data_IF_487693238070
#
_entry.id   IF_487693238070
#
_cell.length_a   1.000
_cell.length_b   1.000
_cell.length_c   1.000
_cell.angle_alpha   90.00
_cell.angle_beta   90.00
_cell.angle_gamma   90.00
#
_symmetry.space_group_name_H-M   'P 1'
#
loop_
_entity.id
_entity.type
_entity.pdbx_description
1 polymer ?
#
# COMPACT_ATOMS: atom_id res chain seq x y z
N UNK A 1 43.61 47.70 -21.89
CA UNK A 1 42.72 47.07 -22.45
C UNK A 1 42.77 45.59 -21.40
N UNK A 2 41.65 45.79 -20.73
CA UNK A 2 40.82 45.15 -19.43
C UNK A 2 40.04 44.21 -20.56
N UNK A 3 40.61 42.43 -20.01
CA UNK A 3 39.87 41.23 -20.71
C UNK A 3 39.00 40.84 -19.39
N UNK A 4 37.33 41.45 -19.36
CA UNK A 4 36.59 41.07 -18.87
C UNK A 4 36.58 39.31 -18.92
N UNK A 5 36.35 38.40 -17.85
CA UNK A 5 36.39 37.11 -17.65
C UNK A 5 34.89 37.15 -17.22
N UNK A 6 33.60 37.05 -18.54
CA UNK A 6 32.54 35.78 -18.24
C UNK A 6 32.62 35.16 -17.25
N UNK A 7 32.68 35.04 -16.16
CA UNK A 7 32.36 33.76 -15.28
C UNK A 7 30.44 33.22 -16.11
N UNK A 8 30.39 31.99 -16.31
CA UNK A 8 29.70 31.45 -17.02
C UNK A 8 28.88 31.17 -15.37
N UNK A 9 28.00 31.50 -15.13
CA UNK A 9 27.55 30.04 -13.63
C UNK A 9 26.72 29.20 -14.77
N UNK A 10 27.22 28.10 -14.81
CA UNK A 10 26.46 26.80 -14.87
C UNK A 10 25.36 26.92 -13.92
N UNK A 11 23.84 27.18 -14.17
CA UNK A 11 22.97 26.69 -13.49
C UNK A 11 22.87 25.66 -13.44
N UNK A 12 23.18 24.59 -12.30
CA UNK A 12 23.14 22.78 -12.00
C UNK A 12 21.96 23.01 -12.45
N UNK A 13 21.33 22.19 -13.62
CA UNK A 13 20.17 21.76 -13.86
C UNK A 13 19.16 20.80 -12.81
N UNK A 14 18.42 21.20 -12.28
CA UNK A 14 17.56 20.42 -10.94
C UNK A 14 17.52 19.07 -11.15
N UNK A 15 18.24 18.31 -10.14
CA UNK A 15 18.08 16.80 -10.22
C UNK A 15 16.49 16.66 -10.55
N UNK A 16 16.08 15.63 -11.44
CA UNK A 16 14.91 15.17 -11.92
C UNK A 16 14.32 14.24 -10.57
N UNK A 17 14.96 13.18 -10.69
CA UNK A 17 14.65 12.14 -9.61
C UNK A 17 14.46 12.93 -8.11
N UNK A 18 15.57 13.92 -7.81
CA UNK A 18 14.99 14.57 -6.56
C UNK A 18 13.87 15.28 -6.12
N UNK A 19 13.37 16.17 -7.24
CA UNK A 19 12.36 16.71 -7.56
C UNK A 19 11.26 15.83 -7.65
N UNK A 20 10.92 14.38 -8.23
CA UNK A 20 9.75 13.95 -8.10
C UNK A 20 9.29 13.16 -6.94
N UNK A 21 7.67 13.38 -7.18
CA UNK A 21 7.38 12.82 -5.97
C UNK A 21 7.04 11.30 -5.99
N UNK A 22 7.52 10.56 -7.28
CA UNK A 22 7.21 9.08 -7.37
C UNK A 22 8.14 8.27 -6.48
N UNK A 23 9.58 8.71 -6.52
CA UNK A 23 10.22 8.18 -5.67
C UNK A 23 10.62 8.08 -4.44
N UNK A 24 11.45 7.02 -3.59
CA UNK A 24 11.38 7.61 -2.48
C UNK A 24 12.33 8.47 -1.74
N UNK A 25 12.09 9.10 -0.85
CA UNK A 25 12.22 10.28 -0.26
C UNK A 25 13.58 10.44 -0.14
N UNK A 26 14.48 11.40 -0.67
CA UNK A 26 16.17 10.99 -0.70
C UNK A 26 16.20 10.46 -1.95
N UNK A 27 16.18 9.89 -3.21
CA UNK A 27 16.38 9.55 -3.80
C UNK A 27 16.99 10.65 -5.02
N UNK A 28 17.81 9.85 -5.45
CA UNK A 28 18.49 11.51 -6.19
C UNK A 28 19.80 10.94 -7.50
N UNK A 29 20.10 11.56 -8.14
CA UNK A 29 20.84 11.16 -9.16
C UNK A 29 22.69 11.37 -8.58
N UNK A 30 23.17 10.10 -8.59
CA UNK A 30 24.45 10.09 -7.94
C UNK A 30 25.49 10.79 -8.97
N UNK A 31 26.94 10.85 -8.22
CA UNK A 31 27.99 11.31 -9.17
C UNK A 31 28.59 10.76 -10.26
N UNK A 32 27.93 9.68 -10.39
CA UNK A 32 28.17 8.37 -11.74
C UNK A 32 26.83 8.63 -12.79
N UNK A 33 26.00 9.49 -12.71
CA UNK A 33 24.51 9.88 -13.18
C UNK A 33 23.84 9.05 -12.73
N UNK A 34 23.87 7.63 -12.21
CA UNK A 34 23.19 6.56 -12.22
C UNK A 34 21.89 7.14 -10.93
N UNK A 35 20.68 6.28 -10.60
CA UNK A 35 19.69 6.40 -9.80
C UNK A 35 19.99 5.65 -8.56
N UNK A 36 19.82 6.48 -7.37
CA UNK A 36 20.78 6.26 -6.37
C UNK A 36 18.89 6.60 -4.88
N UNK A 37 19.22 5.68 -3.73
CA UNK A 37 17.86 5.18 -3.53
C UNK A 37 18.34 4.90 -2.02
N UNK A 38 18.53 5.50 -0.95
CA UNK A 38 18.98 5.91 0.45
C UNK A 38 20.19 4.98 0.33
N UNK A 39 20.93 5.67 -0.26
CA UNK A 39 22.74 6.02 -0.46
C UNK A 39 23.17 4.87 -1.24
N UNK A 40 22.12 3.82 -1.85
CA UNK A 40 22.76 2.74 -2.62
C UNK A 40 22.15 2.88 -4.13
N UNK A 41 23.50 2.76 -4.80
CA UNK A 41 23.31 2.70 -6.50
C UNK A 41 22.41 1.86 -7.09
N UNK A 42 21.32 1.59 -7.31
CA UNK A 42 20.49 1.02 -8.07
C UNK A 42 21.00 -0.02 -8.88
N UNK A 43 21.76 0.31 -10.15
CA UNK A 43 22.80 -0.64 -10.76
C UNK A 43 23.71 -1.39 -9.98
N UNK A 44 24.77 -1.28 -9.03
CA UNK A 44 25.08 -2.18 -7.98
C UNK A 44 24.09 -3.29 -7.59
N UNK A 45 23.04 -2.02 -6.63
CA UNK A 45 21.88 -3.33 -6.16
C UNK A 45 21.37 -4.56 -6.82
N UNK A 46 21.03 -4.51 -8.73
CA UNK A 46 20.78 -4.87 -9.61
C UNK A 46 21.69 -6.11 -10.17
N UNK A 47 23.15 -5.39 -9.71
CA UNK A 47 24.31 -6.44 -10.00
C UNK A 47 24.76 -7.59 -9.04
N UNK A 48 24.23 -7.66 -7.84
CA UNK A 48 24.17 -8.21 -6.53
C UNK A 48 23.46 -8.82 -6.27
N UNK A 49 22.30 -8.51 -6.25
CA UNK A 49 20.89 -9.50 -5.97
C UNK A 49 20.30 -9.63 -7.22
N UNK A 50 20.75 -9.41 -8.42
CA UNK A 50 19.88 -9.49 -9.30
C UNK A 50 18.50 -8.86 -9.67
N UNK A 51 17.88 -9.23 -11.18
CA UNK A 51 16.45 -8.51 -11.19
C UNK A 51 15.57 -9.88 -12.10
N UNK A 52 14.12 -9.36 -11.85
CA UNK A 52 13.71 -8.06 -11.47
C UNK A 52 13.73 -8.32 -10.08
N UNK A 53 13.58 -7.35 -9.01
CA UNK A 53 13.58 -6.91 -7.47
C UNK A 53 13.07 -6.06 -6.89
N UNK A 54 12.29 -5.80 -6.09
CA UNK A 54 11.34 -4.78 -5.47
C UNK A 54 12.45 -4.37 -4.29
N UNK A 55 13.17 -3.45 -4.24
CA UNK A 55 13.56 -2.03 -3.74
C UNK A 55 13.16 -1.18 -3.08
N UNK A 56 13.05 -0.99 -1.53
CA UNK A 56 12.49 -0.12 -0.69
C UNK A 56 13.93 0.94 0.47
N UNK A 57 13.35 1.84 0.55
CA UNK A 57 13.74 2.74 1.16
C UNK A 57 13.02 2.72 2.60
N UNK A 58 14.15 2.17 3.57
CA UNK A 58 13.63 1.69 4.96
C UNK A 58 13.38 3.08 5.55
N UNK A 59 13.92 3.98 5.66
CA UNK A 59 14.00 5.18 6.06
C UNK A 59 12.95 6.28 5.69
N UNK A 60 12.38 5.90 4.31
CA UNK A 60 10.78 6.67 3.90
C UNK A 60 9.88 5.76 4.30
N UNK A 61 10.12 4.36 4.37
CA UNK A 61 9.17 3.96 4.80
C UNK A 61 8.85 4.66 6.58
N UNK A 62 9.50 4.21 7.54
CA UNK A 62 9.56 4.62 8.90
C UNK A 62 9.24 6.41 9.10
N UNK A 63 9.87 6.84 8.20
CA UNK A 63 9.67 8.15 8.04
C UNK A 63 8.18 9.01 7.59
N UNK A 64 7.14 8.18 7.36
CA UNK A 64 6.11 8.39 6.58
C UNK A 64 4.93 7.29 8.09
N UNK A 65 5.56 6.40 8.60
CA UNK A 65 4.80 5.98 9.43
C UNK A 65 4.72 7.00 10.54
N UNK A 66 5.82 7.41 11.43
CA UNK A 66 5.91 8.82 12.27
C UNK A 66 5.25 10.05 12.14
N UNK A 67 5.13 10.28 10.59
CA UNK A 67 4.87 11.53 9.98
C UNK A 67 3.18 11.30 10.39
N UNK A 68 1.85 10.44 10.36
CA UNK A 68 1.23 9.93 10.61
C UNK A 68 0.92 9.48 11.90
N UNK A 69 1.83 9.24 13.15
CA UNK A 69 1.73 9.09 14.41
C UNK A 69 1.64 10.70 14.86
N UNK A 70 2.55 11.82 14.64
CA UNK A 70 2.88 12.42 14.35
C UNK A 70 1.91 13.72 14.17
N UNK A 71 1.24 13.26 12.98
CA UNK A 71 0.09 14.16 12.65
C UNK A 71 -1.19 13.98 13.83
N UNK A 72 -1.21 13.06 14.05
CA UNK A 72 -2.27 12.69 15.31
C UNK A 72 -2.15 13.21 16.52
N UNK A 73 -0.78 12.90 16.89
CA UNK A 73 -0.09 13.09 18.59
C UNK A 73 -0.49 14.96 18.90
N UNK A 74 -0.23 15.73 17.33
CA UNK A 74 -0.58 17.04 16.98
C UNK A 74 -1.82 17.29 17.38
N UNK A 75 -3.16 16.88 17.67
CA UNK A 75 -4.36 16.85 16.96
C UNK A 75 -4.97 16.19 18.48
N UNK A 76 -4.80 15.15 18.40
CA UNK A 76 -5.69 14.28 19.98
C UNK A 76 -4.87 12.87 20.19
N UNK A 77 -5.10 12.61 21.83
CA UNK A 77 -4.21 11.52 22.45
C UNK A 77 -5.43 10.28 22.34
N UNK A 78 -6.74 10.62 21.39
CA UNK A 78 -7.49 9.21 21.41
C UNK A 78 -7.32 8.75 19.80
N UNK A 79 -6.22 7.89 19.53
CA UNK A 79 -5.85 7.81 18.44
C UNK A 79 -5.13 6.24 18.20
N UNK A 80 -4.95 5.48 17.18
CA UNK A 80 -4.35 4.31 16.75
C UNK A 80 -4.39 4.69 15.25
N UNK A 81 -2.94 4.35 14.51
CA UNK A 81 -2.69 4.13 13.59
C UNK A 81 -2.49 2.60 13.39
N UNK A 82 -3.21 2.19 12.06
CA UNK A 82 -3.03 0.74 11.95
C UNK A 82 -2.31 0.47 10.50
N UNK A 83 -1.17 -0.40 10.33
CA UNK A 83 -0.88 -0.57 8.92
C UNK A 83 -1.93 -1.50 8.77
N UNK A 84 -2.41 -1.20 7.14
CA UNK A 84 -2.94 -2.38 6.16
C UNK A 84 -2.01 -3.28 5.68
N UNK A 85 -1.78 -4.23 5.84
CA UNK A 85 -0.76 -5.23 5.76
C UNK A 85 -0.77 -5.62 4.42
N UNK A 86 -1.87 -6.36 3.40
CA UNK A 86 -2.03 -6.36 2.71
C UNK A 86 -1.57 -5.32 1.43
N UNK A 87 -0.69 -4.46 1.74
CA UNK A 87 0.18 -3.20 0.82
C UNK A 87 1.04 -4.02 0.81
N UNK A 88 1.61 -4.41 1.67
CA UNK A 88 3.42 -5.56 1.69
C UNK A 88 3.62 -6.59 2.94
N UNK A 89 2.80 -7.74 2.31
CA UNK A 89 2.84 -8.77 3.47
C UNK A 89 3.97 -9.53 3.91
N UNK A 90 5.60 -8.42 3.90
CA UNK A 90 6.90 -9.29 3.95
C UNK A 90 6.96 -8.61 5.70
N UNK A 91 7.49 -10.18 6.46
CA UNK A 91 7.59 -9.85 7.94
C UNK A 91 8.83 -8.77 8.44
N UNK A 92 9.57 -8.53 7.45
CA UNK A 92 10.26 -7.16 7.87
C UNK A 92 9.44 -5.69 7.70
N UNK A 93 8.61 -5.85 6.71
CA UNK A 93 7.37 -4.30 7.21
C UNK A 93 6.94 -4.61 8.16
N UNK A 94 6.07 -5.62 8.13
CA UNK A 94 5.49 -5.72 9.62
C UNK A 94 6.43 -4.84 11.01
N UNK A 95 7.48 -5.82 11.05
CA UNK A 95 8.60 -5.32 12.02
C UNK A 95 9.06 -3.76 11.93
N UNK A 96 9.12 -3.17 11.27
CA UNK A 96 9.18 -1.89 10.80
C UNK A 96 8.04 -1.09 11.82
N UNK A 97 6.67 -1.33 11.47
CA UNK A 97 5.63 -1.24 11.79
C UNK A 97 5.10 -1.18 13.03
N UNK A 98 5.53 -2.33 13.63
CA UNK A 98 5.39 -2.59 14.85
C UNK A 98 6.39 -1.66 15.42
N UNK A 99 7.71 -1.22 14.81
CA UNK A 99 9.18 -0.96 16.23
C UNK A 99 8.45 0.96 15.73
N UNK A 100 8.02 1.05 14.87
CA UNK A 100 7.41 2.59 15.01
C UNK A 100 5.93 2.67 15.06
N UNK A 101 5.39 1.86 15.88
CA UNK A 101 4.57 1.70 17.07
C UNK A 101 2.82 1.95 16.54
N UNK A 102 2.85 1.11 15.37
CA UNK A 102 1.79 1.19 14.79
C UNK A 102 1.38 -0.30 15.05
N UNK A 103 -0.50 -0.25 15.09
CA UNK A 103 -1.15 -1.88 15.09
C UNK A 103 -1.04 -2.59 13.86
N UNK A 104 -1.60 -3.38 13.71
CA UNK A 104 -1.76 -3.98 12.11
C UNK A 104 -3.14 -4.79 11.52
N UNK A 105 -3.31 -4.76 10.38
CA UNK A 105 -4.77 -5.20 9.72
C UNK A 105 -4.26 -6.29 9.16
N UNK A 106 -4.99 -7.32 9.38
CA UNK A 106 -5.14 -8.45 9.22
C UNK A 106 -6.07 -9.28 8.16
N UNK A 107 -6.15 -9.59 6.67
CA UNK A 107 -7.22 -10.13 5.80
C UNK A 107 -7.64 -11.98 5.62
N UNK A 108 -6.26 -12.50 6.33
CA UNK A 108 -6.27 -14.06 6.25
C UNK A 108 -5.63 -14.45 7.73
N UNK A 109 -5.84 -15.74 7.58
CA UNK A 109 -4.51 -16.12 8.75
C UNK A 109 -3.53 -16.41 8.22
N UNK A 110 -3.37 -16.40 7.06
CA UNK A 110 -1.74 -16.38 6.31
C UNK A 110 -1.17 -15.05 6.97
N UNK A 111 -1.74 -13.24 6.80
CA UNK A 111 -1.24 -12.51 7.25
C UNK A 111 -1.27 -12.85 8.87
N UNK A 112 -2.32 -13.34 9.64
CA UNK A 112 -1.97 -13.29 10.83
C UNK A 112 -1.04 -13.48 11.38
N UNK A 113 -1.00 -14.98 10.70
CA UNK A 113 0.75 -15.82 11.16
C UNK A 113 1.88 -14.74 11.05
N UNK A 114 1.89 -13.97 10.06
CA UNK A 114 2.91 -13.04 9.90
C UNK A 114 3.11 -12.01 10.66
N UNK A 115 2.02 -11.61 11.19
CA UNK A 115 2.15 -10.67 11.90
C UNK A 115 2.41 -11.06 13.72
N UNK A 116 2.31 -12.38 13.72
CA UNK A 116 2.24 -12.28 15.09
C UNK A 116 4.09 -13.20 14.63
N UNK A 117 4.54 -14.13 13.56
CA UNK A 117 6.29 -14.06 13.79
C UNK A 117 6.84 -12.93 13.56
N UNK A 118 5.76 -11.50 13.26
CA UNK A 118 6.69 -10.24 13.24
C UNK A 118 6.84 -9.83 14.59
N UNK A 119 6.45 -10.70 15.72
CA UNK A 119 6.14 -10.04 17.17
C UNK A 119 4.86 -8.78 17.25
N UNK A 120 4.15 -8.58 16.45
CA UNK A 120 3.00 -8.06 16.88
C UNK A 120 2.08 -8.93 18.46
N UNK A 121 2.06 -7.98 19.48
CA UNK A 121 0.77 -8.15 20.52
C UNK A 121 -0.14 -8.62 19.90
N UNK A 122 -0.84 -9.73 20.35
CA UNK A 122 -2.48 -9.85 19.28
C UNK A 122 -3.54 -9.03 19.83
N UNK A 123 -3.53 -8.12 21.19
CA UNK A 123 -4.55 -7.22 21.38
C UNK A 123 -3.92 -5.87 20.33
N UNK A 124 -2.93 -5.85 19.09
CA UNK A 124 -3.06 -5.10 18.54
C UNK A 124 -3.29 -5.84 17.19
N UNK A 125 -3.75 -6.66 17.07
CA UNK A 125 -4.08 -7.22 15.65
C UNK A 125 -5.67 -6.90 15.23
N UNK A 126 -6.36 -6.23 14.48
CA UNK A 126 -7.65 -6.29 13.69
C UNK A 126 -7.91 -6.89 12.41
N UNK A 127 -8.86 -8.35 13.21
CA UNK A 127 -8.76 -9.13 11.97
C UNK A 127 -9.87 -8.95 11.34
N UNK A 128 -9.84 -8.52 9.66
CA UNK A 128 -10.42 -8.29 8.75
C UNK A 128 -10.99 -9.06 7.64
N UNK A 129 -11.76 -8.98 6.52
CA UNK A 129 -11.72 -9.69 5.50
C UNK A 129 -13.58 -10.40 5.74
N UNK A 130 -14.56 -10.10 4.23
CA UNK A 130 -15.73 -10.57 4.21
C UNK A 130 -16.19 -11.83 4.10
N UNK A 131 -15.31 -12.70 4.40
CA UNK A 131 -15.42 -14.11 4.80
C UNK A 131 -14.10 -15.20 5.32
N UNK A 132 -14.55 -15.39 6.45
CA UNK A 132 -13.43 -15.89 7.49
C UNK A 132 -13.88 -17.05 7.56
N UNK A 133 -13.17 -18.07 7.62
CA UNK A 133 -13.30 -19.72 7.72
C UNK A 133 -13.22 -19.41 8.86
N UNK A 134 -14.10 -20.68 9.00
CA UNK A 134 -13.45 -21.70 10.98
C UNK A 134 -12.62 -21.25 11.75
N UNK A 135 -11.26 -22.06 10.54
CA UNK A 135 -10.24 -22.63 10.75
C UNK A 135 -9.58 -21.00 11.09
N UNK A 136 -9.72 -20.30 10.48
CA UNK A 136 -8.78 -18.94 10.46
C UNK A 136 -9.71 -17.78 11.89
N UNK A 137 -10.91 -17.87 12.15
CA UNK A 137 -11.66 -17.85 13.39
C UNK A 137 -11.22 -18.07 14.54
N UNK A 138 -10.99 -19.28 14.44
CA UNK A 138 -10.18 -20.23 15.72
C UNK A 138 -9.47 -19.90 15.99
N UNK A 139 -8.32 -19.65 14.90
CA UNK A 139 -6.84 -19.61 14.71
C UNK A 139 -6.70 -17.98 15.94
N UNK A 140 -7.38 -16.93 14.99
CA UNK A 140 -7.74 -15.66 15.36
C UNK A 140 -8.11 -15.46 17.24
N UNK A 141 -8.79 -16.17 17.11
CA UNK A 141 -9.73 -16.37 18.67
C UNK A 141 -8.34 -17.05 20.12
N UNK A 142 -7.55 -18.33 19.34
CA UNK A 142 -6.71 -18.67 19.89
C UNK A 142 -5.62 -17.69 20.51
N UNK A 143 -4.92 -16.87 19.48
CA UNK A 143 -4.26 -16.23 19.60
C UNK A 143 -4.21 -14.83 20.55
N UNK A 144 -5.67 -14.69 20.51
CA UNK A 144 -6.19 -13.92 21.35
C UNK A 144 -6.43 -12.15 20.66
N UNK A 145 -6.82 -12.15 19.27
CA UNK A 145 -6.48 -10.97 18.37
C UNK A 145 -7.12 -9.32 19.25
N UNK A 146 -7.11 -8.11 19.27
CA UNK A 146 -7.60 -7.48 19.51
C UNK A 146 -9.11 -7.14 19.36
N UNK A 147 -8.96 -7.35 17.95
CA UNK A 147 -10.87 -6.97 17.43
C UNK A 147 -10.84 -7.67 15.74
N UNK A 148 -12.06 -7.86 16.34
CA UNK A 148 -12.62 -8.79 14.80
C UNK A 148 -13.45 -7.81 14.22
N UNK A 149 -13.23 -7.37 12.81
CA UNK A 149 -14.60 -6.70 12.37
C UNK A 149 -15.63 -7.50 11.34
N UNK A 150 -16.95 -7.36 11.78
CA UNK A 150 -17.99 -8.08 11.40
C UNK A 150 -18.23 -7.65 10.24
N UNK A 151 -18.37 -8.40 9.37
CA UNK A 151 -18.56 -8.27 7.97
C UNK A 151 -20.28 -8.66 7.26
N UNK A 152 -20.61 -9.97 7.89
CA UNK A 152 -21.79 -10.85 7.69
C UNK A 152 -22.86 -11.15 8.59
N UNK A 153 -24.12 -11.48 8.61
CA UNK A 153 -24.73 -12.09 9.66
C UNK A 153 -24.42 -13.33 10.02
N UNK A 154 -24.11 -14.28 8.87
CA UNK A 154 -23.33 -15.79 8.98
C UNK A 154 -21.69 -15.74 10.05
N UNK A 155 -21.25 -14.63 9.53
CA UNK A 155 -20.33 -14.51 10.41
C UNK A 155 -19.86 -14.30 11.86
N UNK A 156 -21.07 -12.94 12.37
CA UNK A 156 -21.67 -12.97 13.45
C UNK A 156 -22.21 -14.88 14.32
N UNK A 157 -22.76 -15.00 13.32
CA UNK A 157 -23.70 -16.67 14.18
C UNK A 157 -22.37 -17.66 14.27
N UNK A 158 -21.01 -17.22 13.68
CA UNK A 158 -20.28 -18.40 13.18
C UNK A 158 -19.22 -17.82 14.38
N UNK A 159 -18.54 -16.39 14.93
CA UNK A 159 -18.51 -15.91 15.77
C UNK A 159 -18.83 -16.45 16.58
N UNK A 160 -19.79 -16.07 17.01
CA UNK A 160 -20.53 -16.80 18.71
C UNK A 160 -20.06 -18.25 18.44
N UNK A 161 -20.79 -19.02 18.00
CA UNK A 161 -20.61 -20.75 17.59
C UNK A 161 -19.49 -20.97 18.30
N UNK A 162 -17.91 -20.25 18.01
CA UNK A 162 -16.71 -20.70 18.02
C UNK A 162 -16.10 -20.13 19.39
N UNK A 163 -16.43 -19.22 20.22
CA UNK A 163 -16.01 -17.97 20.94
C UNK A 163 -16.44 -18.84 22.32
N UNK A 164 -15.67 -19.06 22.99
CA UNK A 164 -15.71 -19.63 25.01
C UNK A 164 -15.81 -18.15 25.63
N UNK A 165 -14.80 -16.89 25.24
CA UNK A 165 -14.88 -15.71 26.07
C UNK A 165 -15.15 -14.50 25.06
N UNK A 166 -15.45 -13.37 25.53
CA UNK A 166 -15.88 -12.25 25.15
C UNK A 166 -14.48 -11.93 23.83
N UNK A 167 -15.27 -11.54 23.15
CA UNK A 167 -14.20 -10.84 21.72
C UNK A 167 -14.94 -9.40 21.38
N UNK A 168 -13.81 -8.28 21.56
CA UNK A 168 -13.90 -7.32 21.08
C UNK A 168 -14.53 -7.03 19.40
N UNK A 169 -15.42 -6.65 19.20
CA UNK A 169 -15.55 -6.54 17.65
C UNK A 169 -16.27 -4.74 17.32
N UNK A 170 -15.75 -4.92 16.04
CA UNK A 170 -16.60 -3.85 14.91
C UNK A 170 -17.45 -4.25 14.10
N UNK A 171 -18.65 -3.33 13.96
CA UNK A 171 -19.20 -3.91 12.71
C UNK A 171 -18.85 -2.73 11.67
N UNK A 172 -18.46 -3.67 10.17
CA UNK A 172 -18.16 -2.79 9.18
C UNK A 172 -18.93 -2.21 8.58
N UNK A 173 -18.92 -1.15 8.30
CA UNK A 173 -20.51 -0.49 7.67
C UNK A 173 -20.36 0.25 6.35
N UNK A 174 -21.02 0.41 5.42
CA UNK A 174 -20.72 0.64 4.31
C UNK A 174 -21.52 2.11 4.14
N UNK A 175 -20.90 3.64 3.92
CA UNK A 175 -22.14 4.57 4.00
C UNK A 175 -22.55 5.08 3.02
N UNK A 176 -22.63 4.42 1.99
CA UNK A 176 -22.83 4.86 0.33
C UNK A 176 -21.95 6.22 -0.34
N UNK A 177 -21.00 6.28 0.47
CA UNK A 177 -20.03 7.45 -0.47
C UNK A 177 -19.75 7.55 -1.31
N UNK A 178 -19.32 7.69 -2.67
CA UNK A 178 -18.66 7.58 -3.65
C UNK A 178 -17.58 8.64 -3.95
N UNK A 179 -16.24 8.23 -3.64
CA UNK A 179 -15.52 9.21 -3.78
C UNK A 179 -15.11 8.63 -5.58
N UNK A 180 -14.12 9.85 -5.98
CA UNK A 180 -13.87 10.20 -7.63
C UNK A 180 -12.84 9.26 -7.50
N UNK A 181 -12.27 7.89 -7.97
CA UNK A 181 -11.74 6.96 -7.73
C UNK A 181 -11.39 5.77 -8.95
N UNK A 182 -10.89 4.49 -9.01
CA UNK A 182 -11.38 3.81 -9.98
C UNK A 182 -12.42 2.78 -9.50
N UNK A 183 -13.28 2.12 -10.70
CA UNK A 183 -14.36 1.17 -9.76
C UNK A 183 -14.20 -0.05 -8.94
N UNK A 184 -12.67 -0.52 -9.63
CA UNK A 184 -12.44 -1.93 -8.59
C UNK A 184 -11.88 -1.37 -7.14
N UNK A 185 -11.31 -0.40 -7.04
CA UNK A 185 -11.01 0.22 -5.65
C UNK A 185 -12.06 0.74 -4.77
N UNK A 186 -13.01 1.08 -5.60
CA UNK A 186 -14.41 1.67 -4.61
C UNK A 186 -14.89 0.51 -3.50
N UNK A 187 -14.98 0.82 -1.79
CA UNK A 187 -15.42 -0.09 -1.26
C UNK A 187 -16.63 0.83 -0.36
N UNK A 188 -17.20 1.63 -0.54
CA UNK A 188 -17.64 2.60 0.28
C UNK A 188 -19.18 2.03 -0.44
N UNK A 189 -19.83 1.85 -1.48
CA UNK A 189 -21.04 2.03 -2.38
C UNK A 189 -21.84 0.55 -1.72
N UNK A 190 -23.13 0.92 -2.13
CA UNK A 190 -24.39 -0.06 -1.47
C UNK A 190 -24.07 -1.49 -2.20
N UNK A 191 -23.34 -1.52 -3.40
CA UNK A 191 -23.53 -2.46 -4.16
C UNK A 191 -21.70 -2.62 -3.54
N UNK A 192 -21.67 -3.52 -3.07
CA UNK A 192 -20.32 -4.07 -2.20
C UNK A 192 -20.53 -4.97 -1.67
N UNK A 193 -19.61 -6.30 -1.47
CA UNK A 193 -19.44 -7.46 -0.98
C UNK A 193 -18.76 -6.99 0.64
N UNK A 194 -18.84 -6.19 0.89
CA UNK A 194 -18.45 -5.93 2.30
C UNK A 194 -19.45 -4.78 3.18
N UNK A 195 -19.44 -5.64 4.41
CA UNK A 195 -19.72 -4.96 5.18
C UNK A 195 -21.49 -4.73 5.00
N UNK A 196 -22.08 -4.07 6.06
CA UNK A 196 -23.69 -3.39 6.23
C UNK A 196 -24.10 -2.24 5.68
N UNK A 197 -25.28 -2.12 4.85
CA UNK A 197 -25.54 -1.15 4.19
C UNK A 197 -26.25 -0.02 5.38
N UNK A 198 -25.81 0.89 5.77
CA UNK A 198 -26.39 2.24 6.16
C UNK A 198 -28.01 2.89 5.70
N UNK A 199 -28.17 2.90 4.30
CA UNK A 199 -29.51 3.07 3.84
C UNK A 199 -30.57 2.17 3.85
N UNK A 200 -30.20 0.81 4.03
CA UNK A 200 -31.29 -0.07 4.66
C UNK A 200 -31.16 -0.33 5.99
N UNK A 201 -32.08 -1.17 6.69
CA UNK A 201 -31.91 -1.95 7.53
C UNK A 201 -30.85 -2.80 8.33
N UNK A 202 -29.95 -2.98 7.38
CA UNK A 202 -29.01 -4.29 8.07
C UNK A 202 -28.32 -4.01 8.77
N UNK A 203 -27.51 -2.87 8.96
CA UNK A 203 -26.39 -2.35 10.02
C UNK A 203 -27.13 -2.18 11.22
N UNK A 204 -28.22 -1.53 11.15
CA UNK A 204 -29.18 -1.29 12.70
C UNK A 204 -29.21 -3.17 13.25
N UNK A 205 -29.70 -3.61 12.18
CA UNK A 205 -29.90 -5.20 12.65
C UNK A 205 -28.65 -5.93 12.52
N UNK A 206 -27.40 -5.24 12.57
CA UNK A 206 -26.44 -6.04 12.75
C UNK A 206 -25.52 -5.91 14.14
N UNK A 207 -26.02 -4.46 14.77
CA UNK A 207 -25.57 -3.66 16.02
C UNK A 207 -26.87 -4.23 16.65
N UNK A 208 -28.09 -4.55 16.93
CA UNK A 208 -28.76 -5.34 17.79
C UNK A 208 -28.48 -6.83 17.97
N UNK A 209 -28.00 -7.91 16.87
CA UNK A 209 -27.65 -9.01 17.13
C UNK A 209 -26.43 -9.22 17.80
N UNK A 210 -25.44 -7.97 17.19
CA UNK A 210 -24.46 -7.94 18.21
C UNK A 210 -24.47 -7.30 19.61
N UNK A 211 -25.34 -6.88 20.13
CA UNK A 211 -25.45 -6.21 21.59
C UNK A 211 -26.83 -7.53 22.10
N UNK A 212 -27.25 -8.37 21.59
CA UNK A 212 -27.75 -9.58 22.41
C UNK A 212 -26.68 -10.74 22.61
N UNK A 213 -25.50 -10.66 21.77
CA UNK A 213 -24.42 -11.58 22.27
C UNK A 213 -23.91 -11.60 23.29
N UNK A 214 -23.47 -12.82 24.26
CA UNK A 214 -22.97 -13.08 25.18
C UNK A 214 -21.39 -12.77 25.21
N UNK A 215 -21.14 -13.22 24.04
CA UNK A 215 -19.70 -13.30 23.26
C UNK A 215 -19.12 -12.03 22.97
N UNK A 216 -20.00 -11.40 22.55
CA UNK A 216 -19.66 -10.61 20.84
C UNK A 216 -19.81 -9.07 21.61
N UNK A 217 -18.70 -8.23 22.12
CA UNK A 217 -18.43 -6.96 22.56
C UNK A 217 -18.90 -5.73 21.62
N UNK A 218 -19.68 -4.94 21.78
CA UNK A 218 -19.50 -3.99 20.18
C UNK A 218 -18.94 -3.22 20.92
N UNK A 219 -17.89 -2.68 20.10
CA UNK A 219 -16.76 -1.78 20.56
C UNK A 219 -16.80 -0.27 19.72
N UNK A 220 -17.19 -0.88 18.29
CA UNK A 220 -17.14 0.90 17.49
C UNK A 220 -18.06 0.09 16.25
N UNK A 221 -17.94 1.11 15.28
CA UNK A 221 -18.01 0.61 13.81
C UNK A 221 -16.54 1.20 13.22
N UNK A 222 -16.34 0.36 11.99
CA UNK A 222 -15.24 0.27 10.77
C UNK A 222 -16.05 1.27 9.11
N UNK A 223 -15.76 2.27 8.83
CA UNK A 223 -15.86 1.93 7.34
C UNK A 223 -14.69 2.31 6.61
N UNK A 224 -14.57 2.05 5.57
CA UNK A 224 -13.34 2.02 4.13
C UNK A 224 -14.07 2.85 2.45
N UNK A 225 -13.92 3.68 2.33
CA UNK A 225 -14.76 4.07 1.50
C UNK A 225 -14.05 4.29 0.28
N UNK A 226 -12.34 3.59 -0.10
CA UNK A 226 -12.06 3.10 -1.50
C UNK A 226 -10.73 3.54 -1.29
N UNK A 227 -9.97 3.69 -2.17
CA UNK A 227 -8.31 3.45 -2.34
C UNK A 227 -7.82 4.51 -3.66
N UNK A 228 -7.02 4.95 -3.36
CA UNK A 228 -6.36 6.24 -4.67
C UNK A 228 -7.06 7.46 -4.27
N UNK A 229 -7.71 8.34 -3.05
CA UNK A 229 -8.75 8.93 -3.15
C UNK A 229 -7.95 10.03 -2.95
N UNK A 230 -7.48 11.41 -3.75
CA UNK A 230 -7.31 12.31 -3.84
C UNK A 230 -8.14 13.55 -3.02
N UNK A 231 -9.13 13.48 -2.86
CA UNK A 231 -10.48 14.67 -2.98
C UNK A 231 -10.77 14.22 -1.30
N UNK A 232 -10.15 15.25 0.06
CA UNK A 232 -10.88 14.66 1.22
C UNK A 232 -12.34 14.97 1.97
N UNK A 233 -13.41 15.58 0.75
CA UNK A 233 -14.82 15.79 1.12
C UNK A 233 -15.57 14.58 1.26
N UNK A 234 -14.86 13.38 0.73
CA UNK A 234 -16.05 12.30 1.04
C UNK A 234 -15.65 11.30 1.83
N UNK A 235 -14.32 11.63 3.10
CA UNK A 235 -14.01 11.05 4.24
C UNK A 235 -15.35 11.99 5.14
N UNK A 236 -15.01 13.04 5.02
CA UNK A 236 -15.95 14.31 6.25
C UNK A 236 -17.20 13.78 5.90
N UNK A 237 -17.72 13.57 4.53
CA UNK A 237 -19.39 13.02 4.21
C UNK A 237 -19.28 11.78 4.71
N UNK A 238 -18.38 10.47 4.91
CA UNK A 238 -18.69 9.58 5.61
C UNK A 238 -18.84 9.21 7.20
N UNK A 239 -18.23 10.32 7.76
CA UNK A 239 -18.14 10.43 8.95
C UNK A 239 -19.48 10.83 9.34
N UNK A 240 -19.89 11.46 8.95
CA UNK A 240 -20.91 12.29 8.46
C UNK A 240 -22.55 11.42 8.80
N UNK A 241 -22.65 10.77 7.91
CA UNK A 241 -23.74 9.66 7.35
C UNK A 241 -23.19 8.34 9.10
N UNK A 242 -22.15 8.42 9.47
CA UNK A 242 -21.83 7.30 10.47
C UNK A 242 -22.19 7.67 11.77
N UNK A 243 -22.53 9.02 12.12
CA UNK A 243 -22.43 9.74 13.03
C UNK A 243 -24.01 9.82 13.01
N UNK A 244 -24.67 10.18 12.36
CA UNK A 244 -25.90 9.75 11.69
C UNK A 244 -26.88 8.39 12.21
N UNK A 245 -26.00 7.71 11.77
CA UNK A 245 -26.53 6.64 12.21
C UNK A 245 -26.00 5.97 13.35
N UNK A 246 -25.09 6.30 13.93
CA UNK A 246 -25.20 6.12 15.41
C UNK A 246 -25.79 6.98 16.23
N UNK A 247 -26.73 7.67 16.23
CA UNK A 247 -27.78 8.88 16.77
C UNK A 247 -28.50 7.84 16.71
N UNK A 248 -29.06 7.52 15.72
CA UNK A 248 -30.67 6.54 15.20
C UNK A 248 -30.98 5.28 16.00
N UNK A 249 -29.52 4.44 16.39
CA UNK A 249 -29.59 3.42 16.82
C UNK A 249 -28.96 3.55 18.33
N UNK A 250 -28.74 4.69 18.87
CA UNK A 250 -27.83 5.02 20.30
C UNK A 250 -26.91 3.98 20.73
N UNK A 251 -25.98 4.24 19.40
CA UNK A 251 -24.42 3.95 19.54
C UNK A 251 -23.20 4.72 19.96
N UNK A 252 -22.63 4.70 21.14
CA UNK A 252 -21.87 5.68 21.57
C UNK A 252 -20.30 4.44 21.13
N UNK A 253 -19.71 4.73 19.76
CA UNK A 253 -18.39 3.87 19.49
C UNK A 253 -17.40 4.58 20.70
N UNK A 254 -17.14 3.57 21.46
CA UNK A 254 -15.50 3.81 22.32
C UNK A 254 -14.26 3.75 20.73
N UNK A 255 -14.36 2.86 19.88
CA UNK A 255 -13.74 2.69 18.72
C UNK A 255 -14.36 3.51 17.48
N UNK A 256 -13.70 4.54 16.59
CA UNK A 256 -14.64 4.54 15.30
C UNK A 256 -12.83 4.22 14.22
N UNK A 257 -13.26 3.53 13.13
CA UNK A 257 -12.00 3.29 12.71
C UNK A 257 -12.81 3.58 11.32
N UNK A 258 -12.39 4.94 10.59
CA UNK A 258 -12.40 5.56 9.53
C UNK A 258 -11.71 5.37 8.27
N UNK A 259 -10.90 3.97 8.12
CA UNK A 259 -10.03 3.22 7.04
C UNK A 259 -8.90 4.21 6.69
N UNK A 260 -8.60 3.32 5.94
CA UNK A 260 -7.32 4.03 4.91
C UNK A 260 -8.05 5.04 3.46
N UNK A 261 -7.01 4.76 2.13
CA UNK A 261 -7.87 5.46 0.83
C UNK A 261 -6.73 6.19 0.79
N UNK A 262 -5.50 7.23 1.33
CA UNK A 262 -4.83 8.25 0.98
C UNK A 262 -4.70 7.66 0.11
N UNK A 263 -4.47 8.57 -1.44
CA UNK A 263 -3.52 8.35 -2.69
C UNK A 263 -1.96 8.84 -2.50
N UNK A 264 -1.61 8.20 -3.60
CA UNK A 264 0.04 8.35 -3.92
C UNK A 264 0.20 8.96 -5.11
N UNK A 265 1.24 9.80 -5.45
CA UNK A 265 1.70 10.05 -6.62
C UNK A 265 2.26 8.26 -7.62
N UNK A 266 1.57 8.15 -8.85
CA UNK A 266 1.74 7.21 -9.47
C UNK A 266 2.97 7.51 -11.02
N UNK A 267 2.52 9.03 -11.15
CA UNK A 267 3.19 9.95 -12.22
C UNK A 267 3.45 11.08 -11.76
N UNK A 268 4.56 11.86 -12.46
CA UNK A 268 5.28 13.53 -11.79
C UNK A 268 3.87 14.47 -11.80
N UNK A 269 2.85 13.97 -11.95
CA UNK A 269 1.73 15.18 -12.51
C UNK A 269 0.22 14.84 -11.65
N UNK A 270 0.76 13.69 -10.83
CA UNK A 270 -0.36 13.84 -9.41
C UNK A 270 0.15 14.62 -8.85
N UNK A 271 -0.99 14.43 -7.91
CA UNK A 271 -1.04 15.83 -6.57
C UNK A 271 -1.92 15.17 -5.55
N UNK A 272 -1.21 14.15 -5.16
CA UNK A 272 -1.94 13.34 -3.87
C UNK A 272 -2.07 14.22 -2.48
N UNK A 273 -2.70 14.62 -1.64
CA UNK A 273 -2.81 15.48 -0.57
C UNK A 273 -1.91 14.51 0.73
N UNK A 274 -1.51 15.79 1.55
CA UNK A 274 -0.40 15.68 2.31
C UNK A 274 -1.10 14.12 3.68
N UNK A 275 -0.19 14.21 4.01
CA UNK A 275 -0.44 12.92 5.42
C UNK A 275 -1.54 14.20 6.41
N UNK A 276 -0.62 15.11 6.48
CA UNK A 276 -1.34 15.88 7.74
C UNK A 276 -2.65 16.42 7.04
N UNK A 277 -3.13 16.87 5.73
CA UNK A 277 -3.94 17.29 5.43
C UNK A 277 -5.13 16.39 5.80
N UNK A 278 -4.86 14.76 5.49
CA UNK A 278 -5.81 13.96 5.39
C UNK A 278 -5.74 13.79 6.84
N UNK A 279 -5.27 13.68 8.44
CA UNK A 279 -5.44 13.15 9.39
C UNK A 279 -5.83 14.62 10.03
N UNK A 280 -5.91 15.78 9.29
CA UNK A 280 -6.15 16.40 10.15
C UNK A 280 -7.75 16.99 9.86
N UNK A 281 -8.43 16.60 8.45
CA UNK A 281 -9.70 16.24 7.97
C UNK A 281 -10.28 14.88 8.95
N UNK A 282 -9.75 14.39 9.25
CA UNK A 282 -10.33 12.69 9.74
C UNK A 282 -10.16 13.21 11.17
N UNK A 283 -9.64 13.41 11.89
CA UNK A 283 -9.56 14.28 12.92
C UNK A 283 -10.78 14.92 13.38
N UNK A 284 -10.79 16.74 12.43
CA UNK A 284 -11.76 17.46 12.78
C UNK A 284 -13.30 17.01 12.17
N UNK A 285 -13.07 16.10 11.36
CA UNK A 285 -14.78 15.43 11.31
C UNK A 285 -15.37 14.85 12.69
N UNK A 286 -14.14 13.69 12.66
CA UNK A 286 -14.77 12.92 13.75
C UNK A 286 -15.13 13.52 15.11
N UNK A 287 -14.27 14.76 15.56
CA UNK A 287 -14.53 15.40 16.79
C UNK A 287 -15.62 16.65 16.64
N UNK A 288 -16.30 16.94 15.59
CA UNK A 288 -17.01 17.63 15.45
C UNK A 288 -18.50 17.00 15.68
N UNK A 289 -18.57 15.64 15.53
CA UNK A 289 -19.61 15.27 15.89
C UNK A 289 -19.63 13.74 16.59
N UNK A 290 -18.66 13.51 17.21
CA UNK A 290 -18.59 12.19 18.18
C UNK A 290 -17.68 13.02 19.44
N UNK A 291 -18.21 12.26 20.68
CA UNK A 291 -17.54 12.28 21.86
C UNK A 291 -15.73 12.43 21.80
N UNK A 292 -15.70 13.68 21.88
CA UNK A 292 -13.62 13.55 22.71
C UNK A 292 -13.06 12.04 22.69
N UNK A 293 -13.59 11.41 23.50
CA UNK A 293 -13.21 10.11 24.33
C UNK A 293 -13.28 8.95 23.06
N UNK A 294 -13.88 9.09 21.84
CA UNK A 294 -13.57 8.49 20.84
C UNK A 294 -12.68 8.30 20.44
N UNK A 295 -12.07 6.66 20.02
CA UNK A 295 -10.54 6.72 19.26
C UNK A 295 -11.14 6.53 18.44
N UNK A 296 -10.14 7.50 17.58
CA UNK A 296 -10.13 7.27 16.24
C UNK A 296 -9.35 6.26 15.45
N UNK A 297 -9.36 5.62 14.78
CA UNK A 297 -8.68 4.16 13.96
C UNK A 297 -8.36 4.39 12.39
N UNK A 298 -7.05 4.36 11.99
CA UNK A 298 -7.32 4.79 10.24
C UNK A 298 -6.23 3.61 9.67
N UNK A 299 -6.30 3.33 9.15
CA UNK A 299 -5.61 2.05 7.98
C UNK A 299 -4.96 2.52 7.18
N UNK A 300 -3.61 3.47 7.11
CA UNK A 300 -2.93 3.61 6.33
C UNK A 300 -2.37 2.58 5.34
N UNK A 301 -1.88 2.07 4.04
CA UNK A 301 -1.32 0.76 3.36
C UNK A 301 -0.54 1.35 2.56
N UNK A 302 -1.19 1.86 1.29
CA UNK A 302 -0.64 2.61 0.05
C UNK A 302 0.06 3.81 0.25
N UNK A 303 0.38 4.48 1.19
CA UNK A 303 0.75 5.85 1.33
C UNK A 303 1.90 5.40 2.61
N UNK A 304 2.07 4.50 3.23
CA UNK A 304 3.03 4.22 3.98
C UNK A 304 3.90 3.07 2.96
N UNK A 305 3.79 2.52 2.28
CA UNK A 305 4.84 1.66 1.33
C UNK A 305 4.83 1.83 -0.13
N UNK A 306 4.04 2.74 -1.08
CA UNK A 306 4.17 2.85 -2.29
C UNK A 306 5.28 3.44 -3.03
N UNK A 307 5.12 4.68 -2.89
CA UNK A 307 6.26 5.73 -2.97
C UNK A 307 7.35 4.91 -2.38
N UNK A 308 7.82 4.48 -1.33
CA UNK A 308 8.76 4.57 -0.65
C UNK A 308 9.93 2.74 -1.43
N UNK A 309 8.98 2.43 -2.52
CA UNK A 309 9.64 1.38 -3.27
C UNK A 309 9.41 1.80 -4.48
N UNK A 310 10.48 0.57 -5.33
CA UNK A 310 10.56 0.71 -6.71
C UNK A 310 10.82 -0.95 -7.19
N UNK A 311 10.48 -1.05 -8.59
CA UNK A 311 10.98 -2.42 -9.28
C UNK A 311 11.84 -1.99 -9.98
N UNK A 312 13.33 -2.98 -9.86
CA UNK A 312 14.08 -3.28 -10.84
C UNK A 312 14.11 -3.87 -11.81
N UNK A 313 14.60 -3.70 -12.84
CA UNK A 313 14.09 -4.71 -14.12
C UNK A 313 15.61 -4.69 -15.07
N UNK A 314 16.55 -5.68 -15.52
CA UNK A 314 17.38 -5.42 -16.83
C UNK A 314 16.63 -5.66 -17.73
N UNK A 315 16.95 -4.52 -18.56
CA UNK A 315 17.09 -4.87 -20.85
C UNK A 315 17.08 -6.02 -20.97
N UNK A 316 16.73 -7.18 -21.41
CA UNK A 316 17.07 -8.40 -22.25
C UNK A 316 16.93 -8.17 -23.85
N UNK A 317 16.11 -7.27 -24.52
CA UNK A 317 16.03 -7.13 -25.98
C UNK A 317 15.46 -5.26 -25.81
N UNK A 318 15.93 -4.74 -27.04
CA UNK A 318 15.58 -4.10 -27.00
C UNK A 318 14.87 -4.08 -28.68
N UNK A 319 13.34 -3.71 -29.36
CA UNK A 319 12.74 -4.20 -30.75
C UNK A 319 12.15 -2.71 -30.90
N UNK A 320 13.25 -2.82 -31.95
CA UNK A 320 12.17 -1.54 -33.28
C UNK A 320 11.61 -1.63 -34.38
N UNK A 321 10.28 -1.62 -34.21
CA UNK A 321 9.40 -1.52 -35.42
C UNK A 321 9.03 -0.27 -35.82
N UNK A 322 10.02 -0.05 -37.02
CA UNK A 322 9.89 1.50 -37.69
C UNK A 322 8.62 1.80 -37.89
N UNK A 323 9.02 3.21 -37.50
CA UNK A 323 7.21 3.84 -37.75
C UNK A 323 6.05 3.57 -37.02
N UNK A 324 5.94 2.23 -36.02
CA UNK A 324 4.93 1.75 -34.93
C UNK A 324 5.62 2.41 -33.76
N UNK A 325 6.95 1.52 -33.14
CA UNK A 325 6.76 1.32 -31.51
C UNK A 325 8.44 0.91 -31.34
N UNK A 326 8.84 1.32 -30.58
CA UNK A 326 10.15 0.59 -29.76
C UNK A 326 9.64 -0.07 -28.40
N UNK A 327 9.83 -1.56 -28.44
CA UNK A 327 9.91 -2.15 -27.21
C UNK A 327 11.39 -2.38 -26.50
N UNK A 328 11.01 -2.04 -25.24
CA UNK A 328 12.08 -2.24 -24.08
C UNK A 328 11.72 -3.51 -23.49
N UNK A 329 12.24 -4.95 -23.93
CA UNK A 329 12.08 -5.76 -23.27
C UNK A 329 12.71 -6.35 -21.66
N UNK A 330 12.28 -6.62 -20.88
CA UNK A 330 12.77 -6.44 -19.78
C UNK A 330 12.22 -8.18 -19.07
N UNK A 331 13.29 -8.56 -17.75
CA UNK A 331 13.43 -9.58 -17.39
C UNK A 331 12.09 -10.37 -16.37
N UNK A 332 10.98 -9.11 -16.24
CA UNK A 332 10.02 -9.12 -14.76
C UNK A 332 8.92 -8.67 -15.73
N UNK A 333 7.64 -9.04 -15.41
CA UNK A 333 6.71 -8.60 -15.92
C UNK A 333 5.61 -8.30 -15.13
N UNK A 334 4.17 -8.99 -15.83
CA UNK A 334 2.64 -9.02 -14.78
C UNK A 334 2.86 -10.28 -13.56
N UNK A 335 4.19 -10.73 -13.76
CA UNK A 335 4.49 -11.77 -12.31
C UNK A 335 4.61 -10.97 -11.58
N UNK A 336 4.88 -9.98 -11.96
CA UNK A 336 6.11 -8.78 -10.60
C UNK A 336 4.97 -7.82 -9.93
N UNK A 337 4.81 -6.74 -11.29
CA UNK A 337 3.87 -6.04 -11.83
C UNK A 337 2.58 -5.83 -11.91
N UNK A 338 1.67 -6.58 -11.45
CA UNK A 338 0.26 -6.87 -12.18
C UNK A 338 -0.45 -5.82 -12.29
N UNK A 339 -0.65 -4.91 -11.74
CA UNK A 339 -1.24 -3.70 -11.63
C UNK A 339 -1.58 -3.11 -13.33
N UNK A 340 -0.85 -2.55 -13.85
CA UNK A 340 -1.19 -2.10 -15.23
C UNK A 340 -1.97 -3.22 -15.93
N UNK A 341 -1.98 -4.77 -16.00
CA UNK A 341 -3.02 -5.45 -16.53
C UNK A 341 -4.40 -5.38 -15.90
N UNK A 342 -4.34 -5.40 -14.37
CA UNK A 342 -5.51 -5.69 -14.00
C UNK A 342 -6.28 -4.33 -13.70
N UNK A 343 -5.82 -3.31 -13.68
CA UNK A 343 -6.56 -2.32 -13.07
C UNK A 343 -6.22 -0.90 -14.07
N UNK A 344 -5.24 -1.17 -15.46
CA UNK A 344 -5.13 -0.26 -15.91
C UNK A 344 -3.83 0.96 -15.80
N UNK A 345 -3.18 0.42 -14.54
CA UNK A 345 -2.66 1.25 -13.87
C UNK A 345 -1.28 1.85 -14.72
N UNK A 346 -0.87 3.26 -14.58
CA UNK A 346 0.20 3.95 -15.08
C UNK A 346 1.38 4.03 -14.24
N UNK A 347 2.34 4.19 -14.68
CA UNK A 347 4.00 4.25 -13.93
C UNK A 347 4.62 5.01 -14.90
N UNK A 348 5.93 5.29 -14.45
CA UNK A 348 6.93 6.24 -15.21
C UNK A 348 7.93 5.24 -14.91
N UNK A 349 8.93 5.28 -15.63
CA UNK A 349 10.13 4.32 -15.75
C UNK A 349 11.48 5.28 -16.09
N UNK A 350 12.43 4.79 -15.72
CA UNK A 350 13.93 5.39 -16.00
C UNK A 350 14.80 4.55 -16.40
N UNK A 351 15.77 4.79 -17.02
CA UNK A 351 17.07 4.01 -16.79
C UNK A 351 18.15 4.47 -16.16
N UNK A 352 18.53 3.37 -15.04
CA UNK A 352 18.90 3.61 -13.79
C UNK A 352 20.31 3.82 -13.88
N UNK A 353 20.94 3.44 -15.10
CA UNK A 353 22.40 3.69 -15.39
C UNK A 353 22.69 4.99 -15.53
N UNK A 354 21.35 5.92 -16.50
CA UNK A 354 21.87 7.26 -16.83
C UNK A 354 20.63 8.24 -16.44
N UNK A 355 19.91 7.91 -14.98
CA UNK A 355 19.18 8.75 -14.47
C UNK A 355 19.19 10.11 -14.79
N UNK A 356 20.51 10.82 -14.95
CA UNK A 356 20.58 11.87 -15.18
C UNK A 356 20.46 12.59 -16.01
N UNK A 357 20.92 11.62 -17.64
CA UNK A 357 20.43 12.36 -18.69
C UNK A 357 18.74 12.46 -19.62
N UNK A 358 18.94 13.35 -19.88
CA UNK A 358 17.52 13.88 -20.69
C UNK A 358 17.05 12.42 -21.52
N UNK A 359 16.12 12.34 -21.33
CA UNK A 359 15.10 10.99 -22.23
C UNK A 359 14.79 11.53 -23.23
N UNK A 360 15.52 10.52 -24.35
CA UNK A 360 15.49 10.71 -25.82
C UNK A 360 14.53 10.06 -26.66
N UNK A 361 14.29 8.72 -26.14
CA UNK A 361 13.99 7.65 -27.06
C UNK A 361 12.29 7.17 -26.22
N UNK A 362 11.42 7.38 -27.23
CA UNK A 362 9.83 6.48 -26.93
C UNK A 362 10.31 5.48 -26.81
N UNK A 363 9.34 4.82 -25.96
CA UNK A 363 9.68 3.28 -25.98
C UNK A 363 8.73 2.72 -24.78
N UNK A 364 8.11 1.47 -24.79
CA UNK A 364 6.89 0.55 -24.62
C UNK A 364 8.15 -0.56 -23.41
N UNK A 365 8.27 -0.34 -22.27
CA UNK A 365 8.61 -1.38 -21.31
C UNK A 365 7.81 -2.33 -21.27
N UNK A 366 7.83 -3.46 -21.72
CA UNK A 366 7.30 -4.52 -21.88
C UNK A 366 7.91 -6.25 -21.31
N UNK A 367 7.14 -7.00 -20.44
CA UNK A 367 7.91 -8.34 -19.66
C UNK A 367 8.18 -9.32 -20.81
N UNK A 368 8.42 -10.70 -19.67
CA UNK A 368 8.39 -11.44 -20.69
C UNK A 368 7.87 -12.56 -20.80
N UNK A 369 6.51 -12.21 -20.21
CA UNK A 369 5.61 -13.08 -20.17
C UNK A 369 5.11 -13.72 -21.83
N UNK A 370 5.04 -14.90 -22.33
CA UNK A 370 4.02 -15.12 -23.55
C UNK A 370 2.87 -14.84 -23.17
N UNK A 371 2.21 -13.58 -23.04
CA UNK A 371 0.92 -12.57 -23.02
C UNK A 371 1.26 -11.61 -23.43
N UNK A 372 0.27 -11.08 -24.70
CA UNK A 372 0.66 -9.77 -25.17
C UNK A 372 0.09 -8.59 -24.45
N UNK A 373 -0.25 -9.22 -23.34
CA UNK A 373 -1.03 -7.60 -22.35
C UNK A 373 -0.16 -7.05 -21.32
N UNK A 374 1.35 -7.75 -21.52
CA UNK A 374 2.86 -8.22 -20.54
C UNK A 374 3.00 -6.86 -20.58
N UNK A 375 2.94 -5.63 -20.32
CA UNK A 375 3.11 -4.63 -20.80
C UNK A 375 3.28 -3.39 -19.13
N UNK A 376 4.76 -3.51 -18.80
CA UNK A 376 4.78 -2.60 -17.50
C UNK A 376 4.61 -0.81 -17.63
N UNK A 377 5.11 -0.24 -18.85
CA UNK A 377 4.54 1.39 -19.19
C UNK A 377 4.91 1.37 -20.49
N UNK A 378 3.64 1.95 -20.86
CA UNK A 378 3.16 2.21 -21.86
C UNK A 378 3.94 3.63 -22.54
N UNK A 379 4.73 3.83 -23.74
CA UNK A 379 5.11 5.70 -24.13
C UNK A 379 5.50 6.11 -23.62
N UNK A 380 6.43 5.49 -22.80
CA UNK A 380 7.42 6.57 -21.95
C UNK A 380 8.74 7.43 -22.37
N UNK A 381 9.48 8.28 -22.13
CA UNK A 381 10.71 8.38 -22.50
C UNK A 381 12.02 7.91 -21.91
N UNK A 382 12.53 7.41 -22.59
CA UNK A 382 13.83 6.77 -21.41
C UNK A 382 15.04 7.22 -22.31
N UNK A 383 16.23 7.25 -21.59
CA UNK A 383 17.46 8.07 -22.05
C UNK A 383 18.43 6.58 -22.49
N UNK A 384 18.59 6.40 -23.84
CA UNK A 384 18.88 5.47 -25.04
C UNK A 384 18.80 4.06 -24.31
N UNK A 385 17.73 3.47 -23.97
CA UNK A 385 18.05 2.32 -23.46
C UNK A 385 18.88 1.19 -24.37
N UNK A 386 19.28 0.29 -23.62
CA UNK A 386 20.49 -0.91 -24.07
C UNK A 386 20.28 -1.89 -23.66
N UNK A 387 20.57 -3.03 -24.53
CA UNK A 387 20.57 -4.33 -23.55
C UNK A 387 21.37 -4.31 -22.39
N UNK A 388 21.11 -4.72 -21.55
CA UNK A 388 22.06 -4.86 -19.93
C UNK A 388 22.01 -3.29 -19.20
N UNK A 389 21.14 -2.63 -19.61
CA UNK A 389 20.87 -1.77 -18.66
C UNK A 389 19.90 -2.05 -17.78
N UNK A 390 19.61 -1.73 -16.76
CA UNK A 390 18.62 -1.58 -15.20
C UNK A 390 17.59 -0.52 -16.01
N UNK A 391 16.47 -1.02 -16.09
CA UNK A 391 15.25 -0.09 -15.72
C UNK A 391 14.71 -0.17 -14.36
N UNK A 392 14.09 0.87 -14.03
CA UNK A 392 13.28 0.94 -13.03
C UNK A 392 11.75 1.84 -13.14
N UNK A 393 11.14 1.08 -11.95
CA UNK A 393 9.22 1.32 -12.28
C UNK A 393 9.02 2.06 -10.76
N UNK A 394 9.32 3.37 -11.00
CA UNK A 394 9.09 3.74 -9.49
C UNK A 394 7.94 3.94 -8.86
N UNK A 395 7.40 3.68 -7.47
CA UNK A 395 5.72 3.70 -6.98
C UNK A 395 5.28 1.97 -7.09
N UNK A 396 6.29 1.48 -6.90
CA UNK A 396 5.30 -0.19 -7.19
C UNK A 396 5.21 -0.30 -5.47
N UNK A 397 5.89 -0.12 -4.47
CA UNK A 397 5.87 -0.74 -3.20
C UNK A 397 4.52 -1.17 -2.63
N UNK A 398 3.48 -0.71 -2.99
CA UNK A 398 2.34 -1.40 -2.58
C UNK A 398 1.62 -2.04 -3.79
N UNK A 399 1.14 -3.07 -3.28
CA UNK A 399 0.62 -4.29 -4.42
C UNK A 399 1.37 -4.70 -5.48
N UNK A 400 2.71 -4.64 -5.54
CA UNK A 400 3.63 -4.99 -6.17
C UNK A 400 3.75 -6.76 -5.78
N UNK A 401 4.87 -6.44 -4.84
CA UNK A 401 5.25 -7.55 -3.78
C UNK A 401 3.68 -8.55 -3.28
N UNK A 402 2.87 -8.34 -3.06
CA UNK A 402 1.58 -8.75 -2.10
C UNK A 402 0.78 -9.80 -3.30
N UNK A 403 0.96 -9.12 -4.52
CA UNK A 403 0.37 -9.54 -6.10
C UNK A 403 1.05 -10.41 -6.73
N UNK A 404 2.59 -10.23 -6.43
CA UNK A 404 3.59 -11.48 -7.19
C UNK A 404 3.16 -12.95 -7.48
N UNK A 405 3.26 -13.56 -8.17
CA UNK A 405 2.37 -14.39 -9.10
C UNK A 405 3.66 -15.15 -9.87
N UNK A 406 3.52 -17.09 -9.90
CA UNK A 406 4.43 -17.75 -10.75
C UNK A 406 4.15 -17.83 -12.20
N UNK A 407 2.84 -16.75 -12.81
CA UNK A 407 2.66 -17.05 -13.96
C UNK A 407 4.22 -17.19 -14.89
N UNK A 408 3.77 -18.41 -16.13
CA UNK A 408 4.56 -18.69 -16.93
C UNK A 408 5.82 -19.52 -15.80
N UNK A 409 5.53 -20.00 -14.87
CA UNK A 409 6.60 -20.59 -13.89
C UNK A 409 8.01 -19.88 -13.57
N UNK A 410 7.83 -18.38 -13.59
CA UNK A 410 8.87 -17.22 -13.50
C UNK A 410 8.97 -17.16 -11.57
N UNK A 411 10.35 -17.91 -11.15
CA UNK A 411 10.32 -17.20 -9.70
C UNK A 411 10.22 -16.03 -9.31
N UNK A 412 9.28 -15.83 -8.02
CA UNK A 412 9.08 -14.86 -7.50
C UNK A 412 10.54 -13.14 -7.18
N UNK A 413 10.62 -12.46 -7.86
CA UNK A 413 11.38 -11.20 -6.82
C UNK A 413 12.12 -11.69 -5.25
N UNK A 414 13.03 -11.21 -5.17
CA UNK A 414 13.45 -10.78 -4.04
C UNK A 414 12.77 -9.03 -3.23
N UNK A 415 12.62 -8.63 -2.08
CA UNK A 415 12.51 -7.65 -1.38
C UNK A 415 14.03 -7.21 -0.92
N UNK A 416 14.13 -6.08 -1.60
CA UNK A 416 15.38 -6.09 -0.80
C UNK A 416 14.98 -4.15 0.40
N UNK A 417 15.56 -4.23 1.23
CA UNK A 417 15.10 -2.78 1.93
C UNK A 417 16.85 -2.44 2.17
N UNK A 418 16.59 -1.03 1.46
CA UNK A 418 17.69 -0.03 1.28
C UNK A 418 17.73 1.18 2.78
N UNK A 419 18.80 1.35 3.43
CA UNK A 419 19.39 2.29 3.88
C UNK A 419 21.06 2.47 4.50
N UNK A 420 21.17 3.61 4.28
CA UNK A 420 22.40 4.17 4.68
C UNK A 420 23.98 3.84 3.87
N UNK A 421 22.93 3.30 2.56
CA UNK A 421 24.37 3.12 1.56
C UNK A 421 24.17 1.65 1.40
N UNK A 422 23.31 0.84 2.36
CA UNK A 422 23.22 -0.92 2.94
C UNK A 422 21.96 -1.39 2.08
N UNK A 423 21.89 -2.16 1.37
CA UNK A 423 21.22 -3.15 0.37
C UNK A 423 21.00 -4.74 1.08
N UNK A 424 19.43 -4.91 2.05
CA UNK A 424 19.77 -6.21 3.00
C UNK A 424 18.45 -7.07 1.98
N UNK A 425 18.63 -8.44 1.63
CA UNK A 425 17.44 -9.16 1.13
C UNK A 425 16.84 -9.41 2.37
N UNK A 426 15.33 -9.41 2.61
CA UNK A 426 14.70 -9.49 3.92
C UNK A 426 13.43 -10.03 3.40
N UNK A 427 13.07 -10.48 1.98
CA UNK A 427 12.64 -11.64 1.36
C UNK A 427 13.26 -12.19 0.22
N UNK A 428 14.15 -13.52 0.10
CA UNK A 428 14.44 -13.88 -0.86
C UNK A 428 14.27 -14.36 -2.10
N UNK A 429 14.84 -13.94 -3.13
CA UNK A 429 13.96 -14.42 -4.23
C UNK A 429 13.76 -15.52 -4.27
N UNK A 430 12.29 -16.58 -5.01
CA UNK A 430 12.22 -18.01 -5.27
C UNK A 430 13.56 -18.58 -6.02
N UNK A 431 13.59 -19.66 -5.58
CA UNK A 431 14.66 -20.77 -6.38
C UNK A 431 13.33 -21.63 -7.88
N UNK A 432 14.13 -22.41 -8.93
CA UNK A 432 13.29 -23.13 -9.36
C UNK A 432 12.09 -24.46 -8.71
N UNK A 433 13.62 -24.83 -7.34
CA UNK A 433 12.85 -25.85 -6.48
C UNK A 433 11.96 -25.79 -5.21
N UNK A 434 11.83 -23.95 -5.00
CA UNK A 434 10.69 -23.32 -4.52
C UNK A 434 9.24 -23.44 -5.60
N UNK A 435 9.32 -24.05 -7.04
CA UNK A 435 8.52 -24.14 -7.71
C UNK A 435 7.61 -25.09 -7.15
N UNK A 436 8.14 -25.92 -7.05
CA UNK A 436 7.81 -28.02 -6.63
C UNK A 436 8.30 -27.94 -5.51
N UNK A 437 7.82 -27.27 -4.87
CA UNK A 437 8.22 -27.68 -2.96
C UNK A 437 6.31 -27.88 -2.45
N UNK A 438 5.36 -28.03 -3.49
CA UNK A 438 4.02 -28.18 -3.44
C UNK A 438 3.71 -29.04 -3.58
N UNK A 439 4.65 -29.76 -5.30
CA UNK A 439 4.41 -31.26 -5.45
C UNK A 439 4.65 -31.94 -4.41
N UNK A 440 3.99 -33.68 -4.68
CA UNK A 440 3.87 -34.24 -4.52
C UNK A 440 4.49 -35.81 -4.98
#
# INVERSE_FOLDING_TARGET
>A
MSRDRTQSSSATAADPIAASPVYPAGSRVNERGRLEIAGCDLVELADRFGTPAYIYSEDDIRGRAREYVRAFEERTDAFEVIYASKALPATAAYRLMREEGLSVDVASGGELHMALAAGFAPARIHLHGNNKTEAELRYAFEAGVGHLILDSFDEIERAERLLDRPQRVLIRVTPGIKPSTHDYVQTGQLDSKFGFGLADELAERAVQRVRESSHLELVGLHAHIGSQIFELEPYVKAIEVIADFCDAVDLRPELLNVGGGLGIAYLDTDQPPEIDDYVEVKVAGVRRVFDPATRILVEPGRSLVGNAGVTAYRVGTVKEIPGVRTYVAVDGGMSDNLRPMLYGAHYEAVVADRAGEAPDTLATVAGMHCESGDVLVRDTLLAAPTVGDVVVTPATGAYGYAMANNYNGVPRPPVIFCREGEGRVVVRRETWDDLLARDE
#
